data_IF_418027459775
#
_entry.id   IF_418027459775
#
_cell.length_a   1.000
_cell.length_b   1.000
_cell.length_c   1.000
_cell.angle_alpha   90.00
_cell.angle_beta   90.00
_cell.angle_gamma   90.00
#
_symmetry.space_group_name_H-M   'P 1'
#
loop_
_entity.id
_entity.type
_entity.pdbx_description
1 polymer ?
#
# COMPACT_ATOMS: atom_id res chain seq x y z
N UNK A 1 -21.53 0.71 -12.73
CA UNK A 1 -21.91 -0.75 -12.04
C UNK A 1 -21.38 -0.33 -10.21
N UNK A 2 -21.76 0.06 -9.40
CA UNK A 2 -21.59 0.03 -7.73
C UNK A 2 -20.40 -1.29 -7.52
N UNK A 3 -19.59 -1.33 -7.30
CA UNK A 3 -18.38 -1.30 -6.05
C UNK A 3 -18.98 -2.19 -5.20
N UNK A 4 -19.72 -3.32 -5.55
CA UNK A 4 -20.03 -4.30 -4.50
C UNK A 4 -19.27 -5.34 -4.37
N UNK A 5 -17.69 -5.47 -4.78
CA UNK A 5 -16.63 -6.81 -4.63
C UNK A 5 -15.65 -5.64 -4.41
N UNK A 6 -15.59 -4.14 -4.34
CA UNK A 6 -14.04 -3.49 -3.94
C UNK A 6 -14.23 -4.18 -2.53
N UNK A 7 -12.43 -4.49 -2.32
CA UNK A 7 -11.72 -5.00 -1.23
C UNK A 7 -11.99 -3.90 0.06
N UNK A 8 -12.52 -3.99 1.08
CA UNK A 8 -13.24 -3.24 2.06
C UNK A 8 -11.45 -2.51 2.44
N UNK A 9 -10.48 -3.25 2.84
CA UNK A 9 -9.49 -2.75 3.21
C UNK A 9 -10.15 -2.36 5.03
N UNK A 10 -10.58 -3.48 5.67
CA UNK A 10 -10.83 -3.06 6.96
C UNK A 10 -9.74 -3.12 8.15
N UNK A 11 -9.34 -2.52 8.49
CA UNK A 11 -8.06 -2.63 9.77
C UNK A 11 -8.72 -3.03 10.92
N UNK A 12 -8.52 -4.83 11.37
CA UNK A 12 -9.13 -4.31 12.65
C UNK A 12 -7.85 -4.60 13.35
N UNK A 13 -6.96 -4.26 13.48
CA UNK A 13 -5.54 -4.25 14.43
C UNK A 13 -5.13 -2.88 13.81
N UNK A 14 -4.33 -2.27 14.27
CA UNK A 14 -3.63 -0.53 13.98
C UNK A 14 -2.44 -0.96 14.85
N UNK A 15 -1.06 -0.89 14.07
CA UNK A 15 0.08 -0.71 14.79
C UNK A 15 0.16 0.29 15.71
N UNK A 16 1.13 0.08 16.59
CA UNK A 16 1.05 1.16 17.67
C UNK A 16 2.10 2.33 17.24
N UNK A 17 2.41 3.48 17.63
CA UNK A 17 3.96 3.84 17.34
C UNK A 17 4.56 4.00 19.10
N UNK A 18 5.58 3.13 19.14
CA UNK A 18 6.36 3.52 20.41
C UNK A 18 7.54 4.46 20.23
N UNK A 19 7.82 4.85 21.12
CA UNK A 19 9.14 5.80 21.31
C UNK A 19 10.25 5.30 22.72
N UNK A 20 10.69 4.56 22.70
CA UNK A 20 11.50 4.01 23.31
C UNK A 20 12.89 4.59 23.62
N UNK A 21 13.10 5.39 25.00
CA UNK A 21 14.36 5.97 25.52
C UNK A 21 15.62 5.49 24.48
N UNK A 22 16.33 6.63 23.99
CA UNK A 22 17.23 5.72 23.30
C UNK A 22 17.20 5.32 21.91
N UNK A 23 15.99 4.88 21.49
CA UNK A 23 15.93 4.11 20.06
C UNK A 23 15.23 5.45 19.62
N UNK A 24 15.12 4.94 18.29
CA UNK A 24 14.27 5.77 17.15
C UNK A 24 12.87 5.01 17.13
N UNK A 25 12.11 5.90 16.34
CA UNK A 25 10.44 5.10 16.45
C UNK A 25 10.44 3.78 16.60
N UNK A 26 9.77 3.11 16.88
CA UNK A 26 9.56 1.61 16.61
C UNK A 26 7.33 1.44 16.27
N UNK A 27 7.08 0.87 15.60
CA UNK A 27 5.54 -0.23 15.41
C UNK A 27 5.68 -0.99 15.93
N UNK A 28 4.63 -1.72 16.78
CA UNK A 28 4.10 -2.89 17.38
C UNK A 28 3.13 -3.10 17.15
N UNK A 29 2.99 -4.27 16.23
CA UNK A 29 1.75 -4.89 15.06
C UNK A 29 2.01 -4.72 14.18
N UNK A 30 1.42 -5.34 12.92
CA UNK A 30 1.63 -5.07 11.35
C UNK A 30 0.26 -5.70 11.08
N UNK A 31 -0.24 -4.52 9.96
CA UNK A 31 -1.44 -5.20 8.97
C UNK A 31 -0.87 -4.88 7.95
N UNK A 32 -0.86 -5.86 6.57
CA UNK A 32 -0.46 -5.73 5.54
C UNK A 32 -1.42 -6.05 4.41
N UNK A 33 -1.62 -5.51 3.34
CA UNK A 33 -2.59 -5.93 2.12
C UNK A 33 -1.79 -6.36 1.04
N UNK A 34 -1.66 -7.76 0.77
CA UNK A 34 -1.16 -7.81 -0.56
C UNK A 34 -2.07 -8.02 -1.78
N UNK A 35 -2.30 -7.12 -2.41
CA UNK A 35 -2.70 -6.54 -3.76
C UNK A 35 -1.89 -7.53 -4.99
N UNK A 36 -2.59 -8.68 -5.45
CA UNK A 36 -1.82 -9.02 -6.56
C UNK A 36 -2.57 -9.52 -7.87
N UNK A 37 -2.11 -8.66 -9.26
CA UNK A 37 -2.53 -9.31 -10.42
C UNK A 37 -2.98 -10.43 -10.81
N UNK A 38 -4.10 -10.76 -11.72
CA UNK A 38 -4.28 -12.17 -12.15
C UNK A 38 -2.79 -11.98 -13.35
N UNK A 39 -2.76 -10.99 -13.87
CA UNK A 39 -1.44 -11.46 -15.00
C UNK A 39 -0.35 -11.59 -14.03
N UNK A 40 0.64 -12.04 -15.40
CA UNK A 40 2.13 -12.16 -15.25
C UNK A 40 3.01 -10.90 -14.98
N UNK A 41 2.39 -10.22 -13.77
CA UNK A 41 3.48 -9.12 -13.74
C UNK A 41 4.52 -9.45 -13.27
N UNK A 42 6.22 -9.46 -13.51
CA UNK A 42 7.09 -8.93 -12.57
C UNK A 42 7.15 -7.85 -11.43
N UNK A 43 8.56 -8.25 -10.10
CA UNK A 43 8.37 -7.25 -9.44
C UNK A 43 8.79 -5.47 -10.42
N UNK A 44 9.62 -5.65 -11.84
CA UNK A 44 10.19 -4.30 -12.23
C UNK A 44 8.41 -3.63 -12.85
N UNK A 45 7.35 -4.79 -13.62
CA UNK A 45 7.10 -3.83 -14.05
C UNK A 45 5.68 -3.66 -12.88
N UNK A 46 5.76 -4.63 -11.78
CA UNK A 46 4.63 -3.79 -10.85
C UNK A 46 5.51 -2.48 -10.07
N UNK A 47 6.64 -2.22 -10.39
CA UNK A 47 7.39 -1.34 -9.90
C UNK A 47 6.90 0.00 -10.84
N UNK A 48 7.04 -0.14 -11.94
CA UNK A 48 6.99 1.04 -12.79
C UNK A 48 5.47 1.56 -12.79
N UNK A 49 4.35 0.16 -12.50
CA UNK A 49 2.97 0.54 -12.75
C UNK A 49 2.73 1.47 -11.34
N UNK A 50 3.20 0.97 -9.84
CA UNK A 50 3.25 1.80 -9.13
C UNK A 50 3.40 3.00 -9.04
N UNK A 51 4.49 3.38 -9.44
CA UNK A 51 5.37 4.52 -9.67
C UNK A 51 4.36 5.54 -10.40
N UNK A 52 4.04 5.08 -11.88
CA UNK A 52 2.86 6.10 -12.87
C UNK A 52 2.07 6.32 -11.89
N UNK A 53 1.18 5.66 -11.25
CA UNK A 53 -0.20 5.51 -10.19
C UNK A 53 0.05 6.71 -9.74
N UNK A 54 1.25 6.87 -8.77
CA UNK A 54 1.64 7.52 -7.30
C UNK A 54 1.81 8.78 -8.38
N UNK A 55 2.73 9.17 -9.74
CA UNK A 55 3.11 10.34 -9.96
C UNK A 55 1.82 10.76 -11.00
N UNK A 56 0.56 10.24 -11.05
CA UNK A 56 -0.60 10.83 -12.02
C UNK A 56 -1.39 11.24 -11.11
N UNK A 57 -1.66 10.49 -9.92
CA UNK A 57 -2.31 10.65 -8.67
C UNK A 57 -1.67 11.64 -7.46
N UNK A 58 -2.85 12.10 -6.64
CA UNK A 58 -3.04 12.72 -5.72
C UNK A 58 -1.87 12.36 -4.60
N UNK A 59 -0.61 11.60 -4.86
CA UNK A 59 0.20 11.28 -4.29
C UNK A 59 1.20 12.06 -3.75
N UNK A 60 1.97 12.30 -2.75
CA UNK A 60 2.95 12.66 -2.68
C UNK A 60 3.63 11.09 -1.72
N UNK A 61 4.76 11.02 -2.70
CA UNK A 61 5.62 9.49 -2.33
C UNK A 61 6.97 10.27 -2.30
N UNK A 62 7.90 9.04 -1.31
CA UNK A 62 9.36 9.58 -1.37
C UNK A 62 9.56 7.63 -1.17
N UNK A 63 11.21 7.32 -1.92
CA UNK A 63 11.50 5.89 -1.70
C UNK A 63 12.32 5.63 -0.51
N UNK A 64 12.43 4.73 0.16
CA UNK A 64 13.63 3.82 1.11
C UNK A 64 14.83 3.80 0.59
N UNK A 65 16.16 4.42 -0.06
CA UNK A 65 16.84 4.02 -0.87
C UNK A 65 17.64 2.56 0.38
N UNK A 66 18.44 2.05 -1.29
CA UNK A 66 19.11 0.94 0.06
C UNK A 66 18.39 -0.25 0.43
N UNK A 67 17.02 -0.29 0.09
CA UNK A 67 16.53 -1.72 0.85
C UNK A 67 16.81 -2.98 -0.44
N UNK A 68 16.45 -3.96 0.11
CA UNK A 68 16.60 -4.66 -0.97
C UNK A 68 14.99 -5.02 -1.76
N UNK A 69 14.58 -3.91 -1.40
CA UNK A 69 12.91 -4.29 -2.36
C UNK A 69 12.46 -2.93 -2.35
N UNK A 70 11.68 -2.82 -3.29
CA UNK A 70 11.28 -1.19 -3.75
C UNK A 70 10.19 -0.73 -2.48
N UNK A 71 10.34 0.39 -1.57
CA UNK A 71 9.30 1.07 -0.41
C UNK A 71 9.45 2.11 -1.07
N UNK A 72 8.03 2.59 -0.63
CA UNK A 72 7.78 3.76 -1.11
C UNK A 72 6.46 4.47 0.68
N UNK A 73 6.81 5.58 1.02
CA UNK A 73 6.41 5.79 2.03
C UNK A 73 5.14 7.01 1.08
N UNK A 74 3.71 6.81 0.95
CA UNK A 74 2.96 7.21 0.14
C UNK A 74 1.66 8.22 1.36
N UNK A 75 1.56 9.41 0.98
CA UNK A 75 0.93 10.59 1.24
C UNK A 75 -0.36 10.63 0.36
N UNK A 76 -1.83 9.98 0.48
CA UNK A 76 -2.57 10.12 -0.23
C UNK A 76 -3.42 11.90 0.26
N UNK A 77 -3.28 13.24 -0.78
CA UNK A 77 -3.51 14.36 -0.33
C UNK A 77 -4.98 14.43 -0.55
N UNK A 78 -5.43 13.40 -1.35
CA UNK A 78 -7.56 13.44 -1.31
C UNK A 78 -7.81 12.84 0.48
N UNK A 79 -7.37 12.18 0.57
CA UNK A 79 -7.63 11.67 2.09
C UNK A 79 -6.76 11.44 3.21
N UNK A 80 -5.45 12.40 3.32
CA UNK A 80 -4.80 12.88 4.34
C UNK A 80 -4.48 11.53 4.53
N UNK A 81 -4.30 10.24 3.85
CA UNK A 81 -3.74 9.05 4.78
C UNK A 81 -2.37 8.84 4.67
N UNK A 82 -1.61 8.06 5.18
CA UNK A 82 0.02 7.85 5.16
C UNK A 82 -0.26 6.27 5.44
N UNK A 83 0.40 5.99 4.76
CA UNK A 83 0.71 4.57 4.48
C UNK A 83 2.22 3.82 3.80
N UNK A 84 2.50 2.77 4.10
CA UNK A 84 4.07 2.48 3.10
C UNK A 84 3.36 1.37 1.72
N UNK A 85 3.93 1.38 0.69
CA UNK A 85 3.22 0.51 -0.15
C UNK A 85 5.48 -0.18 -0.59
N UNK A 86 4.86 -1.38 -0.99
CA UNK A 86 6.34 -2.07 -1.25
C UNK A 86 5.54 -2.92 -2.45
N UNK A 87 6.74 -3.22 -3.42
CA UNK A 87 6.50 -4.59 -4.25
C UNK A 87 7.58 -5.69 -4.24
N UNK A 88 7.09 -6.79 -4.40
CA UNK A 88 7.80 -8.21 -3.83
C UNK A 88 6.79 -8.93 -4.24
N UNK A 89 7.54 -10.45 -5.12
CA UNK A 89 6.87 -11.50 -5.09
C UNK A 89 5.84 -11.47 -6.03
N UNK A 90 6.19 -10.61 -6.97
CA UNK A 90 4.84 -9.88 -7.84
C UNK A 90 3.38 -9.83 -7.17
N UNK A 91 3.49 -8.73 -6.07
CA UNK A 91 2.35 -8.14 -5.40
C UNK A 91 2.98 -7.22 -5.18
N UNK A 92 1.83 -6.31 -5.15
CA UNK A 92 1.54 -4.70 -4.09
C UNK A 92 1.76 -4.54 -2.99
N UNK A 93 2.32 -4.35 -1.65
CA UNK A 93 2.08 -4.56 0.08
C UNK A 93 1.62 -2.92 0.49
N UNK A 94 0.18 -2.72 0.51
CA UNK A 94 0.16 -1.56 1.82
C UNK A 94 0.11 -2.27 3.02
N UNK A 95 1.08 -1.99 3.67
CA UNK A 95 1.55 -1.38 5.12
C UNK A 95 0.86 -0.43 6.08
N UNK A 96 0.19 -0.95 6.91
CA UNK A 96 -0.77 0.23 7.63
C UNK A 96 -0.07 0.62 8.53
N UNK A 97 0.07 2.20 9.21
CA UNK A 97 0.45 2.52 9.33
C UNK A 97 -0.54 3.21 10.44
N UNK A 98 0.04 3.81 11.76
CA UNK A 98 -1.26 3.95 12.99
C UNK A 98 -2.41 4.60 12.38
N UNK A 99 -2.15 5.77 11.59
CA UNK A 99 -2.86 6.76 10.71
C UNK A 99 -3.69 6.39 9.83
N UNK A 100 -3.03 5.35 9.14
CA UNK A 100 -3.57 4.87 8.17
C UNK A 100 -5.44 4.77 7.68
N UNK A 101 -6.42 4.93 6.72
CA UNK A 101 -7.32 4.70 6.86
C UNK A 101 -7.61 3.50 5.80
N UNK A 102 -8.77 3.18 5.54
CA UNK A 102 -8.96 2.44 4.63
C UNK A 102 -9.58 2.58 3.32
N UNK A 103 -9.83 4.51 3.29
CA UNK A 103 -10.37 5.40 2.42
C UNK A 103 -8.88 5.25 1.33
N UNK A 104 -7.96 5.80 1.92
CA UNK A 104 -6.22 5.74 1.18
C UNK A 104 -5.84 4.71 0.44
N UNK A 105 -6.13 3.53 1.34
CA UNK A 105 -5.85 2.18 0.47
C UNK A 105 -6.89 1.86 -0.43
N UNK A 106 -8.26 2.10 -0.37
CA UNK A 106 -9.28 1.98 -1.58
C UNK A 106 -8.98 2.75 -2.65
N UNK A 107 -8.33 3.93 -2.52
CA UNK A 107 -7.87 4.80 -3.25
C UNK A 107 -6.95 4.46 -4.69
N UNK A 108 -5.83 4.20 -3.29
CA UNK A 108 -4.80 3.40 -4.48
C UNK A 108 -5.00 2.41 -5.15
N UNK A 109 -5.73 1.52 -4.87
CA UNK A 109 -6.00 -0.06 -4.90
C UNK A 109 -6.82 0.16 -6.56
N UNK A 110 -8.06 1.18 -6.07
CA UNK A 110 -8.81 1.43 -7.58
C UNK A 110 -8.06 2.26 -8.68
N UNK A 111 -6.88 2.81 -8.49
CA UNK A 111 -6.11 3.07 -9.40
C UNK A 111 -5.07 2.43 -9.90
N UNK A 112 -4.81 1.40 -9.46
CA UNK A 112 -4.10 0.30 -9.52
C UNK A 112 -4.48 -0.30 -10.95
N UNK A 113 -5.95 -0.68 -10.13
CA UNK A 113 -6.40 -1.73 -11.19
C UNK A 113 -7.24 -1.09 -12.09
N UNK A 114 -7.76 0.34 -12.42
CA UNK A 114 -8.08 1.43 -13.27
C UNK A 114 -6.68 1.74 -14.39
N UNK A 115 -5.82 1.39 -13.86
CA UNK A 115 -4.35 1.69 -14.77
C UNK A 115 -4.14 0.69 -15.63
N UNK A 116 -4.77 -0.96 -15.44
CA UNK A 116 -4.04 -2.61 -15.96
C UNK A 116 -5.95 -2.81 -16.51
N UNK A 117 -5.68 -3.67 -17.39
CA UNK A 117 -6.69 -4.51 -17.98
C UNK A 117 -6.72 -6.15 -17.15
N UNK A 118 -6.51 -5.70 -16.03
CA UNK A 118 -6.46 -6.84 -15.10
C UNK A 118 -7.43 -6.82 -14.00
N UNK A 119 -7.68 -8.46 -13.42
CA UNK A 119 -8.19 -8.53 -12.03
C UNK A 119 -6.92 -9.13 -11.14
N UNK A 120 -7.39 -8.12 -10.22
CA UNK A 120 -6.41 -8.27 -8.86
C UNK A 120 -7.24 -8.92 -7.65
N UNK A 121 -6.38 -9.54 -6.78
CA UNK A 121 -6.79 -10.21 -5.48
C UNK A 121 -6.38 -9.72 -4.37
N UNK A 122 -7.19 -9.20 -3.10
CA UNK A 122 -6.84 -8.75 -1.75
C UNK A 122 -6.06 -10.18 -1.03
N UNK A 123 -5.22 -9.99 -0.23
CA UNK A 123 -5.05 -10.75 0.76
C UNK A 123 -4.55 -9.93 2.38
N UNK A 124 -5.28 -10.30 3.54
CA UNK A 124 -4.67 -9.63 4.62
C UNK A 124 -3.86 -10.49 5.30
N UNK A 125 -2.50 -9.72 6.02
CA UNK A 125 -1.35 -10.39 6.39
C UNK A 125 -1.42 -10.02 7.64
N UNK A 126 -0.94 -10.56 8.85
CA UNK A 126 -0.94 -9.41 9.91
C UNK A 126 -2.44 -10.45 11.18
N UNK A 127 -1.68 -9.94 12.81
CA UNK A 127 -2.05 -10.74 13.91
C UNK A 127 -3.24 -10.11 14.34
#
# INVERSE_FOLDING_TARGET
>A
MADDDDPTFAISTRPQRRYPRGGGVEYEGETVFSVRPSADFDDRDLVVLVQSVLDAGPYRYGDWFDLPMPLYLVHDDDTGDTFRVAVRDGAVEFHVLPATNSAGLRGLYRRLTDATDSSWSVTRKGD
#
